data_IF_085267606437
#
_entry.id   IF_085267606437
#
_cell.length_a   1.000
_cell.length_b   1.000
_cell.length_c   1.000
_cell.angle_alpha   90.00
_cell.angle_beta   90.00
_cell.angle_gamma   90.00
#
_symmetry.space_group_name_H-M   'P 1'
#
loop_
_entity.id
_entity.type
_entity.pdbx_description
1 polymer ?
#
# COMPACT_ATOMS: atom_id res chain seq x y z
N UNK A 1 -1.57 -14.40 22.75
CA UNK A 1 -1.42 -14.43 21.54
C UNK A 1 -0.22 -15.68 21.02
N UNK A 2 1.24 -14.67 21.21
CA UNK A 2 2.20 -15.20 20.73
C UNK A 2 2.45 -16.60 21.68
N UNK A 3 2.57 -16.71 22.86
CA UNK A 3 1.97 -17.88 23.49
C UNK A 3 1.36 -19.50 22.81
N UNK A 4 0.48 -18.70 22.05
CA UNK A 4 -0.31 -19.78 21.05
C UNK A 4 0.23 -19.78 19.83
N UNK A 5 1.71 -19.24 19.47
CA UNK A 5 1.90 -19.64 18.31
C UNK A 5 1.83 -18.69 17.46
N UNK A 6 0.82 -17.37 17.30
CA UNK A 6 0.11 -16.82 16.85
C UNK A 6 0.58 -14.97 16.49
N UNK A 7 1.19 -14.86 15.61
CA UNK A 7 2.14 -13.56 14.95
C UNK A 7 1.09 -12.52 14.47
N UNK A 8 1.01 -11.33 15.32
CA UNK A 8 0.72 -10.28 14.46
C UNK A 8 1.33 -9.31 14.06
N UNK A 9 1.16 -9.23 12.62
CA UNK A 9 1.64 -8.22 11.81
C UNK A 9 1.04 -7.54 10.91
N UNK A 10 1.72 -6.25 10.20
CA UNK A 10 1.02 -5.85 9.09
C UNK A 10 1.83 -5.04 8.11
N UNK A 11 1.42 -5.08 6.98
CA UNK A 11 2.03 -4.08 6.03
C UNK A 11 1.50 -2.89 5.87
N UNK A 12 1.73 -1.66 5.78
CA UNK A 12 1.61 -0.50 5.33
C UNK A 12 1.39 -0.14 4.24
N UNK A 13 1.06 -0.29 3.11
CA UNK A 13 0.90 -0.32 1.45
C UNK A 13 1.03 1.54 1.21
N UNK A 14 1.63 2.05 0.10
CA UNK A 14 1.73 3.61 -0.36
C UNK A 14 0.71 3.36 -1.81
N UNK A 15 1.43 4.01 -2.80
CA UNK A 15 0.71 4.79 -3.69
C UNK A 15 1.15 3.22 -4.86
N UNK A 16 0.00 2.45 -4.88
CA UNK A 16 -0.23 1.24 -5.68
C UNK A 16 -1.27 1.07 -6.79
N UNK A 17 -0.56 0.74 -8.40
CA UNK A 17 -1.00 0.93 -9.32
C UNK A 17 -2.17 -0.75 -8.93
N UNK A 18 -3.05 -0.34 -9.46
CA UNK A 18 -4.61 -1.52 -8.56
C UNK A 18 -5.75 -0.95 -9.96
N UNK A 19 -6.18 -2.30 -10.30
CA UNK A 19 -7.37 -1.98 -11.08
C UNK A 19 -8.47 -1.38 -10.28
N UNK A 20 -9.49 -0.68 -11.17
CA UNK A 20 -10.84 -0.03 -10.25
C UNK A 20 -11.38 -0.76 -9.13
N UNK A 21 -11.72 -0.47 -8.23
CA UNK A 21 -12.28 -1.15 -7.20
C UNK A 21 -13.46 -1.40 -7.39
N UNK A 22 -14.02 -3.31 -7.30
CA UNK A 22 -14.90 -3.76 -7.66
C UNK A 22 -16.69 -3.04 -6.74
N UNK A 23 -16.20 -2.43 -5.44
CA UNK A 23 -17.04 -1.82 -4.66
C UNK A 23 -16.57 -0.41 -4.66
N UNK A 24 -17.32 0.69 -5.29
CA UNK A 24 -16.49 2.27 -4.90
C UNK A 24 -16.64 2.56 -3.10
N UNK A 25 -15.60 3.35 -2.88
CA UNK A 25 -15.53 4.21 -1.47
C UNK A 25 -16.56 4.90 -1.36
N UNK A 26 -16.89 5.41 -2.89
CA UNK A 26 -17.35 6.60 -2.60
C UNK A 26 -15.93 7.63 -3.71
N UNK A 27 -15.75 6.93 -4.19
CA UNK A 27 -14.71 8.15 -4.71
C UNK A 27 -15.58 7.97 -6.50
N UNK A 28 -15.34 9.70 -5.93
CA UNK A 28 -16.02 10.25 -7.83
C UNK A 28 -15.24 9.85 -8.81
N UNK A 29 -15.84 9.56 -9.69
CA UNK A 29 -15.37 9.45 -11.02
C UNK A 29 -15.58 11.27 -11.44
N UNK A 30 -13.93 11.68 -12.02
CA UNK A 30 -13.75 13.31 -12.06
C UNK A 30 -14.86 13.68 -13.86
N UNK A 31 -15.51 14.62 -13.26
CA UNK A 31 -16.31 14.76 -14.27
C UNK A 31 -16.21 16.22 -15.36
N UNK A 32 -15.26 17.12 -15.07
CA UNK A 32 -14.78 17.68 -15.35
C UNK A 32 -13.02 18.30 -15.32
N UNK A 33 -12.54 19.11 -15.58
CA UNK A 33 -11.41 19.74 -16.34
C UNK A 33 -10.50 19.70 -14.45
N UNK A 34 -11.27 20.54 -13.35
CA UNK A 34 -10.74 20.80 -12.15
C UNK A 34 -10.72 19.61 -11.41
N UNK A 35 -12.00 18.62 -11.74
CA UNK A 35 -11.99 17.20 -11.12
C UNK A 35 -10.87 16.41 -11.59
N UNK A 36 -10.45 16.31 -12.17
CA UNK A 36 -9.01 15.48 -13.84
C UNK A 36 -7.87 15.77 -12.83
N UNK A 37 -7.44 17.87 -12.73
CA UNK A 37 -6.63 18.12 -12.00
C UNK A 37 -6.55 17.88 -10.82
N UNK A 38 -6.80 17.73 -9.80
CA UNK A 38 -6.96 17.58 -8.80
C UNK A 38 -6.90 16.29 -8.03
N UNK A 39 -7.30 15.02 -8.80
CA UNK A 39 -6.93 13.36 -9.12
C UNK A 39 -5.51 13.47 -9.68
N UNK A 40 -4.94 14.34 -10.58
CA UNK A 40 -3.72 14.49 -11.10
C UNK A 40 -3.00 14.85 -10.08
N UNK A 41 -3.34 15.76 -9.46
CA UNK A 41 -2.16 16.51 -8.45
C UNK A 41 -2.02 15.54 -6.89
N UNK A 42 -2.63 14.46 -6.72
CA UNK A 42 -2.59 13.66 -6.07
C UNK A 42 -1.95 12.58 -5.97
N UNK A 43 -2.07 12.28 -7.41
CA UNK A 43 -1.09 11.19 -8.06
C UNK A 43 0.10 11.60 -8.38
N UNK A 44 0.19 12.64 -8.38
CA UNK A 44 1.70 13.67 -8.80
C UNK A 44 2.14 13.90 -7.09
N UNK A 45 1.81 14.41 -6.07
CA UNK A 45 1.96 14.03 -4.92
C UNK A 45 2.59 12.98 -4.06
N UNK A 46 1.48 12.06 -3.86
CA UNK A 46 2.23 10.33 -4.31
C UNK A 46 3.65 9.98 -4.78
N UNK A 47 3.56 9.98 -6.18
CA UNK A 47 5.09 10.14 -6.84
C UNK A 47 6.36 11.31 -6.05
N UNK A 48 6.27 12.10 -5.15
CA UNK A 48 6.97 13.17 -5.03
C UNK A 48 7.12 12.69 -3.45
N UNK A 49 6.42 12.09 -2.49
CA UNK A 49 7.06 11.35 -0.98
C UNK A 49 7.59 9.68 -1.54
N UNK A 50 7.27 9.12 -2.05
CA UNK A 50 7.91 7.96 -2.76
C UNK A 50 9.06 8.29 -2.89
N UNK A 51 10.17 7.90 -2.67
CA UNK A 51 11.85 7.90 -2.57
C UNK A 51 11.88 7.00 -3.99
N UNK A 52 11.00 5.78 -4.05
CA UNK A 52 11.83 5.48 -5.77
C UNK A 52 10.42 6.14 -6.88
N UNK A 53 9.82 6.95 -6.70
CA UNK A 53 9.33 7.82 -7.67
C UNK A 53 8.35 7.28 -8.43
N UNK A 54 7.74 6.26 -8.24
CA UNK A 54 6.87 5.46 -8.95
C UNK A 54 5.66 4.73 -8.15
N UNK A 55 4.24 4.14 -8.59
CA UNK A 55 3.47 3.40 -7.71
C UNK A 55 4.29 2.18 -8.08
N UNK A 56 4.06 1.53 -6.59
CA UNK A 56 4.35 0.02 -6.40
C UNK A 56 2.93 -1.07 -7.20
N UNK A 57 3.47 -2.24 -8.11
CA UNK A 57 2.31 -2.80 -8.40
C UNK A 57 1.97 -4.10 -7.06
N UNK A 58 0.47 -4.56 -7.71
CA UNK A 58 0.34 -5.53 -6.46
C UNK A 58 0.92 -6.92 -5.99
N UNK A 59 2.19 -6.79 -6.92
CA UNK A 59 2.71 -8.02 -6.51
C UNK A 59 4.27 -7.93 -5.55
N UNK A 60 4.48 -6.38 -5.64
CA UNK A 60 5.25 -5.85 -4.91
C UNK A 60 4.84 -5.77 -3.44
N UNK A 61 3.26 -5.34 -3.50
CA UNK A 61 2.58 -5.95 -2.01
C UNK A 61 1.95 -6.49 -1.42
N UNK A 62 1.97 -7.87 -2.55
CA UNK A 62 1.82 -9.02 -1.97
C UNK A 62 2.78 -9.95 -1.24
N UNK A 63 3.95 -9.65 -2.05
CA UNK A 63 5.25 -10.34 -2.08
C UNK A 63 5.69 -10.14 -0.42
N UNK A 64 5.51 -9.21 0.36
CA UNK A 64 5.63 -8.75 2.15
C UNK A 64 4.52 -9.79 2.45
N UNK A 65 3.61 -9.37 2.27
CA UNK A 65 2.68 -10.62 2.85
C UNK A 65 2.82 -11.84 3.17
N UNK A 66 3.33 -12.10 1.84
CA UNK A 66 3.04 -13.50 1.22
C UNK A 66 4.75 -13.98 2.92
N UNK A 67 5.82 -13.25 2.39
CA UNK A 67 6.86 -13.30 3.62
C UNK A 67 6.15 -13.17 4.70
N UNK A 68 5.73 -12.07 5.65
CA UNK A 68 5.60 -12.29 6.67
C UNK A 68 4.34 -13.12 7.26
N UNK A 69 3.86 -13.98 6.00
CA UNK A 69 3.49 -15.17 6.53
C UNK A 69 3.83 -16.52 6.48
N UNK A 70 5.63 -16.88 5.64
CA UNK A 70 5.60 -17.40 5.88
C UNK A 70 6.77 -18.15 7.34
N UNK A 71 7.36 -19.29 6.98
CA UNK A 71 8.00 -19.60 7.93
C UNK A 71 9.63 -18.72 8.51
N UNK A 72 10.03 -17.94 7.39
CA UNK A 72 11.17 -16.89 7.37
C UNK A 72 10.63 -16.12 8.15
N UNK A 73 9.41 -15.45 8.29
CA UNK A 73 9.20 -14.95 9.57
C UNK A 73 8.64 -15.24 10.73
N UNK A 74 8.80 -16.09 11.04
CA UNK A 74 8.52 -16.87 12.58
C UNK A 74 9.04 -16.45 13.62
N UNK A 75 9.70 -15.39 13.43
CA UNK A 75 10.18 -14.38 14.80
C UNK A 75 9.83 -13.25 14.84
N UNK A 76 8.71 -12.56 13.77
CA UNK A 76 8.36 -11.39 12.89
C UNK A 76 7.01 -11.22 13.93
N UNK A 77 6.64 -10.66 14.42
CA UNK A 77 5.53 -10.41 15.29
C UNK A 77 5.00 -8.84 16.07
N UNK A 78 4.50 -8.05 16.58
CA UNK A 78 4.19 -6.68 16.74
C UNK A 78 4.72 -5.71 15.38
N UNK A 79 5.11 -5.68 14.50
CA UNK A 79 5.58 -4.93 13.65
C UNK A 79 4.71 -4.26 12.39
N UNK A 80 5.01 -2.98 11.79
CA UNK A 80 4.34 -2.72 10.88
C UNK A 80 5.33 -2.36 9.83
N UNK A 81 5.57 -3.02 8.57
CA UNK A 81 6.49 -2.87 7.70
C UNK A 81 5.41 -1.84 6.18
N UNK A 82 6.39 -1.17 6.04
CA UNK A 82 6.31 0.22 5.07
C UNK A 82 6.47 -0.47 3.78
N UNK A 83 5.47 -0.51 3.06
CA UNK A 83 5.65 -1.36 1.55
C UNK A 83 5.33 -0.18 0.72
N UNK A 84 6.04 1.12 0.64
CA UNK A 84 5.39 2.07 0.36
C UNK A 84 6.71 3.25 -0.77
N UNK A 85 7.52 2.58 -1.16
CA UNK A 85 8.78 2.84 -1.88
C UNK A 85 9.85 3.94 -0.93
N UNK A 86 9.84 3.85 -0.20
CA UNK A 86 10.44 4.88 1.40
C UNK A 86 9.47 5.91 1.82
N UNK A 87 7.89 6.06 1.32
CA UNK A 87 7.00 6.77 1.77
C UNK A 87 6.65 6.51 3.30
N UNK A 88 6.44 7.16 4.55
CA UNK A 88 5.65 6.58 5.53
C UNK A 88 4.31 7.55 5.99
N UNK A 89 4.05 7.74 5.45
CA UNK A 89 3.26 8.90 5.52
C UNK A 89 3.54 10.33 5.29
#
# INVERSE_FOLDING_TARGET
YAEHGIRVVATAPGGTEAPPRRISRGTPTPSNETEKAWFQAHIDQTKQSCLMSRYGTLDEMVAPILFLASDEASYITGSVLPVAGGDLG
#
